data_IF_401900890074
#
_entry.id   IF_401900890074
#
_cell.length_a   1.000
_cell.length_b   1.000
_cell.length_c   1.000
_cell.angle_alpha   90.00
_cell.angle_beta   90.00
_cell.angle_gamma   90.00
#
_symmetry.space_group_name_H-M   'P 1'
#
loop_
_entity.id
_entity.type
_entity.pdbx_description
1 polymer ?
#
# COMPACT_ATOMS: atom_id res chain seq x y z
N UNK A 1 -44.87 -22.82 -19.27
CA UNK A 1 -43.92 -21.27 -19.21
C UNK A 1 -42.76 -22.15 -19.87
N UNK A 2 -42.06 -21.69 -21.09
CA UNK A 2 -41.23 -21.58 -21.53
C UNK A 2 -40.55 -20.98 -21.42
N UNK A 3 -38.84 -20.74 -20.94
CA UNK A 3 -37.89 -19.57 -21.02
C UNK A 3 -36.97 -20.34 -21.39
N UNK A 4 -36.43 -19.20 -22.28
CA UNK A 4 -35.01 -19.76 -23.47
C UNK A 4 -33.80 -18.83 -22.32
N UNK A 5 -32.75 -19.75 -21.88
CA UNK A 5 -31.34 -19.71 -21.60
C UNK A 5 -30.46 -20.17 -22.70
N UNK A 6 -29.66 -18.52 -22.59
CA UNK A 6 -28.25 -19.37 -23.55
C UNK A 6 -27.15 -20.04 -23.14
N UNK A 7 -26.31 -20.66 -24.09
CA UNK A 7 -25.18 -21.35 -22.92
C UNK A 7 -24.67 -21.11 -22.55
N UNK A 8 -24.10 -19.63 -22.33
CA UNK A 8 -23.30 -18.97 -21.17
C UNK A 8 -23.97 -18.76 -20.16
N UNK A 9 -25.18 -18.28 -20.11
CA UNK A 9 -25.64 -18.20 -18.86
C UNK A 9 -25.46 -19.76 -18.25
N UNK A 10 -26.33 -20.77 -19.01
CA UNK A 10 -26.10 -22.17 -18.13
C UNK A 10 -24.54 -22.46 -17.71
N UNK A 11 -23.49 -22.15 -18.17
CA UNK A 11 -22.37 -22.26 -17.74
C UNK A 11 -22.24 -21.48 -16.51
N UNK A 12 -22.47 -20.34 -16.42
CA UNK A 12 -22.75 -19.55 -15.21
C UNK A 12 -23.63 -20.16 -14.30
N UNK A 13 -24.49 -21.19 -14.37
CA UNK A 13 -25.30 -21.31 -13.44
C UNK A 13 -24.56 -22.74 -12.93
N UNK A 14 -24.26 -23.73 -13.89
CA UNK A 14 -23.19 -24.93 -14.12
C UNK A 14 -22.04 -24.92 -12.77
N UNK A 15 -21.67 -23.50 -13.03
CA UNK A 15 -20.56 -23.35 -12.44
C UNK A 15 -20.10 -22.06 -11.55
N UNK A 16 -20.87 -21.59 -10.88
CA UNK A 16 -20.60 -20.54 -10.21
C UNK A 16 -19.58 -20.03 -9.67
N UNK A 17 -19.08 -18.65 -9.74
CA UNK A 17 -17.40 -18.02 -9.54
C UNK A 17 -17.35 -18.80 -8.10
N UNK A 18 -18.06 -18.79 -7.14
CA UNK A 18 -17.85 -18.98 -5.86
C UNK A 18 -18.91 -20.47 -5.35
N UNK A 19 -19.28 -21.76 -5.82
CA UNK A 19 -19.95 -22.29 -5.08
C UNK A 19 -19.77 -23.90 -5.81
N UNK A 20 -20.92 -24.72 -5.08
CA UNK A 20 -20.70 -26.39 -5.78
C UNK A 20 -21.59 -26.33 -6.65
N UNK A 21 -20.96 -27.02 -7.59
CA UNK A 21 -20.73 -27.01 -9.00
C UNK A 21 -22.81 -27.95 -8.89
N UNK A 22 -23.48 -27.03 -10.11
CA UNK A 22 -24.69 -28.05 -10.45
C UNK A 22 -24.59 -28.87 -11.28
N UNK A 23 -24.62 -29.96 -11.42
CA UNK A 23 -24.26 -31.13 -12.28
C UNK A 23 -25.74 -31.21 -13.14
N UNK A 24 -27.08 -30.71 -12.90
CA UNK A 24 -28.09 -30.87 -13.49
C UNK A 24 -27.65 -29.60 -14.58
N UNK A 25 -27.24 -28.38 -14.21
CA UNK A 25 -27.25 -27.36 -15.20
C UNK A 25 -25.40 -28.08 -16.41
N UNK A 26 -24.90 -28.26 -15.78
CA UNK A 26 -23.64 -28.69 -16.16
C UNK A 26 -23.90 -30.06 -17.09
N UNK A 27 -24.93 -31.09 -16.81
CA UNK A 27 -25.29 -31.97 -17.73
C UNK A 27 -26.50 -31.53 -19.10
N UNK A 28 -26.56 -30.70 -18.58
CA UNK A 28 -27.72 -29.85 -19.51
C UNK A 28 -26.95 -29.34 -20.48
N UNK A 29 -25.43 -28.41 -20.23
CA UNK A 29 -24.59 -27.88 -21.08
C UNK A 29 -24.28 -28.62 -21.74
N UNK A 30 -23.82 -29.73 -21.60
CA UNK A 30 -22.84 -31.00 -22.07
C UNK A 30 -23.57 -31.78 -22.83
N UNK A 31 -24.99 -32.35 -22.93
CA UNK A 31 -25.53 -32.77 -23.68
C UNK A 31 -26.00 -31.85 -24.95
N UNK A 32 -26.32 -30.68 -24.79
CA UNK A 32 -26.45 -29.29 -25.56
C UNK A 32 -25.02 -29.42 -26.52
N UNK A 33 -24.05 -29.62 -26.35
CA UNK A 33 -22.56 -29.10 -26.76
C UNK A 33 -22.93 -30.69 -27.56
N UNK A 34 -23.15 -31.77 -27.17
CA UNK A 34 -22.88 -33.41 -27.71
C UNK A 34 -24.05 -33.11 -29.03
N UNK A 35 -25.28 -32.77 -28.79
CA UNK A 35 -26.10 -32.60 -29.98
C UNK A 35 -25.67 -31.29 -31.12
N UNK A 36 -25.51 -30.20 -30.55
CA UNK A 36 -24.68 -29.16 -31.23
C UNK A 36 -23.47 -29.96 -32.41
N UNK A 37 -22.53 -30.35 -31.52
CA UNK A 37 -21.39 -30.93 -32.35
C UNK A 37 -21.96 -32.20 -32.85
N UNK A 38 -23.09 -33.24 -32.96
CA UNK A 38 -23.09 -34.23 -33.56
C UNK A 38 -22.22 -35.51 -33.49
N UNK A 39 -21.96 -35.35 -32.24
CA UNK A 39 -20.81 -36.31 -31.81
C UNK A 39 -21.61 -37.80 -30.54
N UNK A 40 -22.70 -37.55 -30.10
CA UNK A 40 -23.74 -37.53 -28.89
C UNK A 40 -23.55 -39.58 -29.36
N UNK A 41 -23.74 -39.83 -31.12
CA UNK A 41 -23.56 -40.81 -30.71
C UNK A 41 -22.20 -41.99 -30.89
N UNK A 42 -20.83 -41.32 -30.89
CA UNK A 42 -19.74 -41.39 -31.41
C UNK A 42 -19.13 -42.59 -30.64
N UNK A 43 -18.88 -43.62 -30.60
CA UNK A 43 -18.08 -44.22 -29.59
C UNK A 43 -16.52 -43.82 -29.40
N UNK A 44 -16.50 -43.52 -28.11
CA UNK A 44 -15.19 -43.38 -27.57
C UNK A 44 -14.83 -44.92 -27.67
N UNK A 45 -13.51 -45.04 -27.96
CA UNK A 45 -12.69 -46.45 -27.58
C UNK A 45 -11.88 -46.16 -26.48
N UNK A 46 -12.13 -46.06 -25.00
CA UNK A 46 -11.22 -45.85 -24.16
C UNK A 46 -9.88 -46.79 -23.91
N UNK A 47 -8.70 -46.69 -24.34
CA UNK A 47 -7.57 -47.47 -23.57
C UNK A 47 -8.05 -47.57 -21.97
N UNK A 48 -8.01 -49.28 -21.67
CA UNK A 48 -8.41 -49.53 -20.26
C UNK A 48 -7.87 -48.61 -19.16
N UNK A 49 -7.18 -48.13 -18.60
CA UNK A 49 -5.90 -47.48 -18.23
C UNK A 49 -6.68 -46.10 -17.39
N UNK A 50 -7.74 -45.81 -17.53
CA UNK A 50 -8.51 -44.45 -17.39
C UNK A 50 -9.30 -44.96 -15.69
N UNK A 51 -8.89 -44.89 -14.85
CA UNK A 51 -9.25 -45.38 -13.55
C UNK A 51 -10.88 -44.49 -13.02
N UNK A 52 -10.86 -44.02 -13.91
CA UNK A 52 -12.49 -43.08 -13.52
C UNK A 52 -13.86 -43.64 -13.70
N UNK A 53 -13.67 -45.51 -14.45
CA UNK A 53 -14.70 -45.89 -14.78
C UNK A 53 -14.63 -47.38 -14.16
N UNK A 54 -13.48 -47.35 -13.65
CA UNK A 54 -13.28 -48.48 -12.37
C UNK A 54 -14.10 -48.49 -11.27
N UNK A 55 -15.83 -48.53 -11.09
CA UNK A 55 -16.23 -49.03 -9.97
C UNK A 55 -15.57 -50.19 -9.01
N UNK A 56 -14.78 -49.40 -8.15
CA UNK A 56 -13.69 -50.24 -6.94
C UNK A 56 -14.46 -51.93 -7.06
N UNK A 57 -14.22 -52.78 -7.74
CA UNK A 57 -14.69 -54.06 -7.84
C UNK A 57 -14.02 -54.59 -5.91
N UNK A 58 -13.92 -53.76 -4.70
CA UNK A 58 -14.12 -54.35 -3.39
C UNK A 58 -15.63 -54.32 -3.19
N UNK A 59 -16.12 -54.81 -3.16
CA UNK A 59 -17.15 -55.48 -2.90
C UNK A 59 -17.32 -57.24 -2.86
N UNK A 60 -16.79 -57.75 -1.93
CA UNK A 60 -17.60 -59.50 -2.25
C UNK A 60 -18.64 -59.87 -2.65
N UNK A 61 -18.42 -61.01 -3.69
CA UNK A 61 -19.51 -61.46 -4.32
C UNK A 61 -20.20 -62.07 -2.95
N UNK A 62 -21.05 -62.11 -3.12
CA UNK A 62 -22.18 -63.29 -2.31
C UNK A 62 -22.47 -63.60 -3.13
N UNK A 63 -22.35 -65.09 -2.96
CA UNK A 63 -23.26 -66.30 -3.36
C UNK A 63 -24.78 -66.42 -3.79
N UNK A 64 -24.86 -66.00 -5.04
CA UNK A 64 -26.34 -66.37 -5.72
C UNK A 64 -27.46 -66.96 -5.17
N UNK A 65 -28.78 -66.27 -4.97
CA UNK A 65 -29.91 -66.56 -4.25
C UNK A 65 -30.26 -65.70 -3.43
N UNK A 66 -30.74 -64.69 -3.08
CA UNK A 66 -32.04 -63.82 -3.05
C UNK A 66 -31.67 -62.56 -2.91
N UNK A 67 -32.97 -61.51 -3.66
CA UNK A 67 -33.87 -60.80 -4.05
C UNK A 67 -32.88 -59.66 -3.12
N UNK A 68 -32.11 -58.91 -3.69
CA UNK A 68 -31.09 -57.26 -3.59
C UNK A 68 -32.16 -56.52 -3.68
N UNK A 69 -32.83 -55.36 -3.37
CA UNK A 69 -33.34 -54.32 -3.26
C UNK A 69 -32.51 -52.86 -4.26
N UNK A 70 -32.17 -52.39 -5.10
CA UNK A 70 -31.77 -51.58 -5.90
C UNK A 70 -31.18 -50.00 -4.66
N UNK A 71 -29.89 -50.78 -4.40
CA UNK A 71 -29.56 -49.62 -3.40
C UNK A 71 -29.02 -48.04 -4.55
N UNK A 72 -30.19 -47.47 -4.06
CA UNK A 72 -29.91 -46.05 -5.00
C UNK A 72 -28.80 -45.20 -4.18
N UNK A 73 -27.85 -45.13 -5.14
CA UNK A 73 -26.49 -44.45 -5.25
C UNK A 73 -26.48 -42.85 -4.33
N UNK A 74 -27.75 -42.21 -4.47
CA UNK A 74 -27.96 -40.92 -3.56
C UNK A 74 -28.21 -41.29 -2.22
N UNK A 75 -28.55 -42.59 -1.47
CA UNK A 75 -28.98 -43.29 -0.16
C UNK A 75 -27.22 -43.68 0.42
N UNK A 76 -26.33 -44.26 -0.57
CA UNK A 76 -24.97 -44.12 -0.52
C UNK A 76 -24.12 -42.83 -0.08
N UNK A 77 -24.15 -42.05 -0.75
CA UNK A 77 -23.86 -40.18 -0.60
C UNK A 77 -24.47 -39.77 0.63
N UNK A 78 -25.44 -40.40 1.11
CA UNK A 78 -26.44 -39.60 2.00
C UNK A 78 -25.39 -40.28 3.51
N UNK A 79 -25.33 -41.58 3.60
CA UNK A 79 -24.38 -41.97 4.94
C UNK A 79 -23.27 -41.84 4.77
N UNK A 80 -22.71 -41.45 3.66
CA UNK A 80 -21.04 -40.90 3.92
C UNK A 80 -21.56 -39.25 4.29
N UNK A 81 -22.21 -38.79 4.31
CA UNK A 81 -22.12 -37.45 4.61
C UNK A 81 -22.89 -37.47 5.85
N UNK A 82 -23.94 -38.29 6.42
CA UNK A 82 -24.17 -38.59 7.84
C UNK A 82 -23.16 -39.02 9.19
N UNK A 83 -22.44 -39.67 7.99
CA UNK A 83 -21.32 -39.89 8.83
C UNK A 83 -20.07 -38.98 9.03
N UNK A 84 -19.77 -38.13 8.09
CA UNK A 84 -18.86 -37.07 8.58
C UNK A 84 -19.78 -36.37 9.21
N UNK A 85 -20.98 -35.98 8.92
CA UNK A 85 -21.66 -35.25 10.12
C UNK A 85 -21.67 -35.18 11.79
N UNK A 86 -21.87 -36.92 11.69
CA UNK A 86 -21.76 -37.42 13.35
C UNK A 86 -20.45 -37.38 13.38
N UNK A 87 -18.98 -37.65 12.73
CA UNK A 87 -17.89 -37.47 13.14
C UNK A 87 -17.46 -35.96 13.70
N UNK A 88 -17.99 -35.47 12.60
CA UNK A 88 -17.61 -33.75 13.19
C UNK A 88 -18.45 -33.42 14.16
N UNK A 89 -19.61 -33.36 14.63
CA UNK A 89 -20.33 -33.45 15.92
C UNK A 89 -19.63 -33.95 17.00
N UNK A 90 -18.72 -35.51 16.87
CA UNK A 90 -18.33 -36.04 17.40
C UNK A 90 -16.61 -35.26 18.23
N UNK A 91 -16.03 -34.57 16.63
CA UNK A 91 -14.92 -33.54 17.24
C UNK A 91 -15.78 -32.38 18.04
N UNK A 92 -16.49 -31.74 17.51
CA UNK A 92 -16.82 -30.76 18.42
C UNK A 92 -16.97 -30.82 19.67
N UNK A 93 -17.47 -32.04 20.58
CA UNK A 93 -18.04 -32.57 21.74
C UNK A 93 -16.72 -32.94 22.42
N UNK A 94 -15.68 -33.06 21.76
CA UNK A 94 -14.54 -33.70 21.85
C UNK A 94 -13.84 -32.02 22.43
N UNK A 95 -13.81 -31.32 21.28
CA UNK A 95 -13.35 -29.96 21.23
C UNK A 95 -13.36 -29.14 22.68
N UNK A 96 -14.96 -29.23 23.15
CA UNK A 96 -15.63 -28.75 23.56
C UNK A 96 -15.38 -29.26 25.32
N UNK A 97 -15.16 -30.51 25.17
CA UNK A 97 -14.57 -31.56 26.14
C UNK A 97 -13.28 -31.00 26.55
N UNK A 98 -12.29 -30.41 25.62
CA UNK A 98 -10.80 -29.87 26.09
C UNK A 98 -10.85 -28.54 26.13
N UNK A 99 -12.02 -27.85 25.97
CA UNK A 99 -11.71 -26.29 26.11
C UNK A 99 -12.39 -26.40 27.59
N UNK A 100 -13.42 -26.57 27.97
CA UNK A 100 -13.77 -26.83 29.45
C UNK A 100 -12.60 -27.39 30.53
N UNK A 101 -12.65 -26.69 31.62
CA UNK A 101 -11.78 -27.11 32.41
C UNK A 101 -13.09 -27.85 33.48
N UNK A 102 -12.43 -28.96 33.71
CA UNK A 102 -13.52 -29.93 34.22
C UNK A 102 -13.84 -29.44 36.28
N UNK A 103 -14.91 -29.45 36.53
CA UNK A 103 -14.98 -29.29 37.86
C UNK A 103 -14.36 -30.34 39.11
N UNK A 104 -14.24 -29.58 40.24
CA UNK A 104 -13.44 -30.94 41.19
C UNK A 104 -14.29 -31.54 41.71
N UNK A 105 -15.59 -32.00 41.18
CA UNK A 105 -16.00 -33.27 41.25
C UNK A 105 -15.81 -34.01 40.62
N UNK A 106 -16.11 -33.64 39.37
CA UNK A 106 -16.04 -34.80 37.78
C UNK A 106 -14.11 -35.13 38.06
N UNK A 107 -13.28 -34.25 38.92
CA UNK A 107 -12.22 -34.85 38.96
C UNK A 107 -11.59 -35.86 40.47
N UNK A 108 -12.34 -36.00 41.38
CA UNK A 108 -12.64 -36.27 42.28
C UNK A 108 -13.29 -37.78 41.43
N UNK A 109 -14.40 -38.02 40.97
CA UNK A 109 -15.18 -39.47 40.44
C UNK A 109 -14.01 -39.99 39.14
N UNK A 110 -13.40 -39.01 38.75
CA UNK A 110 -12.31 -39.93 37.69
C UNK A 110 -10.69 -40.17 38.39
N UNK A 111 -10.29 -39.93 39.65
CA UNK A 111 -9.42 -40.29 40.18
C UNK A 111 -9.95 -41.98 40.89
N UNK A 112 -10.82 -42.29 40.81
CA UNK A 112 -11.07 -43.85 40.65
C UNK A 112 -10.52 -44.23 40.32
N UNK A 113 -9.50 -44.73 40.40
CA UNK A 113 -8.45 -45.92 39.76
C UNK A 113 -7.10 -45.26 39.10
N UNK A 114 -6.74 -45.65 37.86
CA UNK A 114 -4.99 -44.91 37.55
C UNK A 114 -4.69 -44.13 37.10
N UNK A 115 -6.10 -43.40 36.71
CA UNK A 115 -6.14 -42.20 36.05
C UNK A 115 -5.34 -41.38 36.78
N UNK A 116 -4.48 -39.95 36.35
CA UNK A 116 -4.48 -38.88 36.92
C UNK A 116 -4.63 -37.44 36.58
N UNK A 117 -6.09 -37.57 36.75
CA UNK A 117 -6.71 -36.31 36.26
C UNK A 117 -6.16 -34.84 36.73
N UNK A 118 -5.69 -34.73 37.27
CA UNK A 118 -4.80 -33.49 38.06
C UNK A 118 -3.53 -33.14 36.92
N UNK A 119 -2.43 -34.61 36.67
CA UNK A 119 -1.63 -34.29 35.96
C UNK A 119 -1.94 -33.60 34.28
N UNK A 120 -3.00 -33.89 34.19
CA UNK A 120 -3.66 -34.28 32.68
C UNK A 120 -4.17 -32.84 32.62
N UNK A 121 -4.79 -32.23 33.52
CA UNK A 121 -5.20 -31.16 34.26
C UNK A 121 -3.80 -29.94 33.37
N UNK A 122 -2.97 -30.48 34.41
CA UNK A 122 -1.71 -29.00 34.18
C UNK A 122 -1.13 -29.32 33.42
N UNK A 123 -1.22 -30.43 32.50
CA UNK A 123 -0.45 -30.62 31.23
C UNK A 123 -1.87 -30.12 30.05
N UNK A 124 -2.38 -30.15 29.97
CA UNK A 124 -3.89 -29.24 29.27
C UNK A 124 -3.57 -27.79 29.56
N UNK A 125 -3.85 -26.81 30.81
CA UNK A 125 -3.51 -25.38 31.07
C UNK A 125 -1.70 -24.99 30.54
N UNK A 126 -0.62 -25.62 30.76
CA UNK A 126 -0.06 -25.58 30.00
C UNK A 126 0.20 -25.35 28.79
N UNK A 127 -0.21 -26.28 27.76
CA UNK A 127 -0.64 -26.07 26.44
C UNK A 127 -1.04 -24.99 26.12
N UNK A 128 -2.65 -24.57 26.54
CA UNK A 128 -3.42 -23.53 26.36
C UNK A 128 -2.59 -22.81 26.42
N UNK A 129 -2.07 -22.27 27.68
CA UNK A 129 -1.18 -20.97 28.07
C UNK A 129 0.02 -20.85 26.74
N UNK A 130 0.54 -21.56 26.18
CA UNK A 130 1.33 -22.00 25.17
C UNK A 130 0.93 -21.56 24.10
N UNK A 131 -0.39 -21.81 23.47
CA UNK A 131 -0.89 -21.68 22.25
C UNK A 131 -1.58 -20.04 22.43
N UNK A 132 -1.90 -19.08 23.45
CA UNK A 132 -2.49 -18.40 23.83
C UNK A 132 -1.24 -17.54 23.34
N UNK A 133 -0.19 -17.55 23.83
CA UNK A 133 1.30 -16.85 23.81
C UNK A 133 1.59 -16.97 22.71
N UNK A 134 1.69 -18.31 21.55
CA UNK A 134 1.82 -18.08 20.12
C UNK A 134 0.95 -17.29 19.33
N UNK A 135 -0.54 -17.24 19.78
CA UNK A 135 -1.33 -15.96 19.22
C UNK A 135 -1.48 -14.63 18.75
N UNK A 136 -0.75 -14.61 20.31
CA UNK A 136 -0.28 -13.06 20.54
C UNK A 136 0.91 -13.08 19.67
N UNK A 137 2.30 -13.53 19.67
CA UNK A 137 3.49 -13.53 19.07
C UNK A 137 2.55 -13.84 17.49
N UNK A 138 1.97 -14.32 16.70
CA UNK A 138 1.66 -14.36 15.71
C UNK A 138 0.62 -13.34 15.16
N UNK A 139 -0.25 -12.70 15.86
CA UNK A 139 -0.71 -11.47 15.74
C UNK A 139 0.14 -10.18 15.59
N UNK A 140 1.45 -10.30 16.63
CA UNK A 140 2.15 -9.01 16.57
C UNK A 140 2.99 -9.22 15.41
N UNK A 141 3.49 -10.13 14.67
CA UNK A 141 3.87 -10.77 13.92
C UNK A 141 3.02 -10.50 12.51
N UNK A 142 2.20 -10.70 12.14
CA UNK A 142 1.48 -10.45 11.18
C UNK A 142 0.98 -8.98 11.55
N UNK A 143 0.85 -8.04 11.94
CA UNK A 143 0.66 -6.40 11.73
C UNK A 143 2.49 -5.93 12.03
N UNK A 144 3.32 -6.44 12.24
CA UNK A 144 4.59 -5.80 11.87
C UNK A 144 4.74 -6.13 10.35
N UNK A 145 4.38 -7.39 9.54
CA UNK A 145 4.78 -7.75 8.36
C UNK A 145 3.68 -6.59 7.82
N UNK A 146 2.22 -6.86 8.13
CA UNK A 146 1.74 -5.48 7.44
C UNK A 146 1.97 -3.96 7.23
N UNK A 147 2.31 -3.21 8.42
CA UNK A 147 3.00 -2.32 8.56
C UNK A 147 4.51 -2.37 7.63
N UNK A 148 4.97 -3.38 7.39
CA UNK A 148 6.35 -3.41 6.26
C UNK A 148 5.90 -3.21 5.58
N UNK A 149 4.55 -4.05 4.80
CA UNK A 149 4.05 -3.76 3.54
C UNK A 149 3.61 -2.48 3.09
N UNK A 150 2.78 -1.64 4.14
CA UNK A 150 2.35 -0.54 4.17
C UNK A 150 3.44 0.53 3.39
N UNK A 151 4.75 0.35 4.50
CA UNK A 151 5.79 0.96 4.40
C UNK A 151 6.17 0.76 2.86
N UNK A 152 6.84 -0.15 2.43
CA UNK A 152 6.98 -0.49 1.07
C UNK A 152 6.20 0.25 -0.23
N UNK A 153 4.80 -0.07 0.13
CA UNK A 153 4.26 0.56 -0.81
C UNK A 153 4.36 1.97 -1.09
N UNK A 154 4.23 2.71 0.29
CA UNK A 154 4.35 4.00 0.67
C UNK A 154 5.81 4.56 -0.86
N UNK A 155 6.50 3.76 -0.25
CA UNK A 155 7.97 4.00 -0.54
C UNK A 155 7.94 3.96 -1.98
N UNK A 156 7.00 3.16 -2.63
CA UNK A 156 7.17 3.06 -4.23
C UNK A 156 6.94 4.09 -4.42
N UNK A 157 5.49 4.65 -4.25
CA UNK A 157 5.30 5.05 -4.89
C UNK A 157 5.91 7.17 -4.52
N UNK A 158 6.51 6.66 -3.67
CA UNK A 158 7.25 8.20 -3.78
C UNK A 158 8.44 7.78 -4.38
N UNK A 159 9.21 6.49 -4.88
CA UNK A 159 10.25 6.52 -6.35
C UNK A 159 9.71 6.85 -7.03
N UNK A 160 8.30 5.96 -7.77
CA UNK A 160 7.72 6.60 -8.74
C UNK A 160 7.39 7.98 -8.94
N UNK A 161 6.88 8.57 -8.08
CA UNK A 161 7.04 10.41 -8.54
C UNK A 161 8.29 10.88 -8.56
N UNK A 162 9.49 10.43 -7.46
CA UNK A 162 10.67 10.97 -7.50
C UNK A 162 11.46 10.74 -9.38
N UNK A 163 10.77 9.33 -9.73
CA UNK A 163 10.97 9.19 -11.05
C UNK A 163 10.55 10.13 -12.24
N UNK A 164 9.42 10.51 -11.81
CA UNK A 164 8.45 11.37 -13.02
C UNK A 164 8.97 13.31 -12.94
N UNK A 165 9.50 13.24 -11.48
CA UNK A 165 10.06 14.44 -11.48
C UNK A 165 11.13 14.65 -11.85
N UNK A 166 12.07 13.73 -11.75
CA UNK A 166 13.82 13.41 -12.80
C UNK A 166 13.46 13.50 -14.60
N UNK A 167 12.50 12.50 -14.79
CA UNK A 167 12.18 12.57 -16.27
C UNK A 167 11.69 14.20 -16.57
N UNK A 168 10.78 14.80 -15.84
CA UNK A 168 10.70 16.10 -16.04
C UNK A 168 11.72 16.80 -16.22
N UNK A 169 12.85 16.99 -15.02
CA UNK A 169 14.37 17.66 -14.73
C UNK A 169 15.08 17.51 -16.30
N UNK A 170 14.94 16.35 -16.75
CA UNK A 170 15.81 15.66 -17.95
C UNK A 170 15.34 16.25 -19.17
N UNK A 171 13.85 16.23 -19.33
CA UNK A 171 13.10 17.13 -20.42
C UNK A 171 13.88 18.90 -20.67
N UNK A 172 13.60 19.28 -19.84
CA UNK A 172 13.61 20.65 -19.12
C UNK A 172 15.82 20.85 -19.64
N UNK A 173 16.16 19.91 -19.30
CA UNK A 173 17.71 20.38 -19.51
C UNK A 173 18.07 19.74 -20.99
N UNK A 174 17.16 18.77 -21.69
CA UNK A 174 17.44 18.40 -23.11
C UNK A 174 17.27 19.91 -23.62
N UNK A 175 16.31 20.28 -23.55
CA UNK A 175 15.22 21.42 -24.25
C UNK A 175 16.48 22.74 -24.20
N UNK A 176 17.14 22.73 -22.88
CA UNK A 176 18.16 23.73 -22.61
C UNK A 176 19.68 23.59 -23.96
N UNK A 177 19.96 24.62 -24.74
CA UNK A 177 20.84 25.01 -25.75
C UNK A 177 21.99 25.28 -24.45
N UNK A 178 23.07 24.31 -24.53
CA UNK A 178 23.72 24.64 -23.47
C UNK A 178 25.35 26.03 -24.32
N UNK A 179 24.94 26.45 -25.65
CA UNK A 179 25.70 27.16 -26.00
C UNK A 179 24.90 28.25 -25.95
N UNK A 180 23.34 28.62 -25.80
CA UNK A 180 22.69 29.64 -25.60
C UNK A 180 22.78 30.28 -24.26
N UNK A 181 22.96 29.20 -23.46
CA UNK A 181 22.76 29.16 -21.91
C UNK A 181 24.79 29.84 -21.51
N UNK A 182 25.40 29.56 -21.98
CA UNK A 182 26.90 29.88 -22.05
C UNK A 182 27.05 31.34 -22.49
N UNK A 183 26.35 31.37 -23.22
CA UNK A 183 26.24 33.18 -24.27
C UNK A 183 25.31 34.31 -23.12
N UNK A 184 24.14 33.41 -22.46
CA UNK A 184 23.78 34.17 -21.25
C UNK A 184 24.52 34.59 -20.20
N UNK A 185 24.92 33.31 -19.72
CA UNK A 185 25.74 33.44 -18.57
C UNK A 185 27.06 35.06 -18.76
N UNK A 186 27.51 34.59 -19.70
CA UNK A 186 28.57 35.16 -20.51
C UNK A 186 28.27 37.13 -20.63
N UNK A 187 27.19 37.06 -21.16
CA UNK A 187 26.41 38.38 -20.75
C UNK A 187 26.22 39.12 -19.66
N UNK A 188 25.32 38.11 -18.69
CA UNK A 188 25.11 38.50 -17.18
C UNK A 188 26.85 38.69 -16.65
N UNK A 189 27.96 38.24 -17.02
CA UNK A 189 28.72 38.68 -16.08
C UNK A 189 29.50 39.88 -16.55
N UNK A 190 29.34 40.19 -17.89
CA UNK A 190 29.49 41.47 -18.60
C UNK A 190 28.67 42.40 -17.76
N UNK A 191 27.67 42.21 -17.82
CA UNK A 191 26.24 43.13 -17.09
C UNK A 191 26.71 43.52 -15.64
N UNK A 192 27.13 42.14 -14.91
CA UNK A 192 27.28 42.30 -13.68
C UNK A 192 28.97 43.36 -13.34
N UNK A 193 29.95 43.07 -14.34
CA UNK A 193 30.89 44.07 -14.09
C UNK A 193 30.75 45.38 -14.60
N UNK A 194 29.33 45.25 -15.44
CA UNK A 194 29.04 47.17 -15.74
C UNK A 194 28.66 47.76 -14.63
N UNK A 195 27.71 47.25 -13.49
CA UNK A 195 27.04 47.17 -12.59
C UNK A 195 28.16 47.76 -11.83
N UNK A 196 28.80 47.19 -11.56
CA UNK A 196 30.30 47.31 -10.15
C UNK A 196 30.83 48.13 -10.18
N UNK A 197 30.92 48.83 -12.16
CA UNK A 197 32.08 49.78 -12.21
C UNK A 197 30.97 51.25 -12.11
N UNK A 198 29.46 51.21 -12.50
CA UNK A 198 29.06 52.03 -12.32
C UNK A 198 28.55 52.67 -10.35
N UNK A 199 28.43 51.13 -10.00
CA UNK A 199 28.28 51.39 -8.36
C UNK A 199 29.75 52.26 -7.55
N UNK A 200 31.02 52.23 -7.98
CA UNK A 200 32.37 52.88 -7.69
C UNK A 200 32.17 53.88 -8.20
N UNK A 201 31.66 54.24 -9.27
CA UNK A 201 31.17 56.14 -10.08
C UNK A 201 30.22 56.52 -8.90
N UNK A 202 29.46 55.70 -8.72
CA UNK A 202 28.34 56.63 -8.08
C UNK A 202 28.80 56.69 -6.91
N UNK A 203 29.51 56.01 -5.41
CA UNK A 203 30.51 56.26 -4.69
C UNK A 203 30.93 57.21 -4.78
N UNK A 204 32.18 57.63 -5.67
CA UNK A 204 32.87 58.61 -6.33
C UNK A 204 32.23 60.06 -6.49
N UNK A 205 31.36 59.53 -7.36
CA UNK A 205 30.00 60.59 -7.36
C UNK A 205 29.84 61.36 -5.77
N UNK A 206 29.16 60.40 -4.86
CA UNK A 206 28.83 60.91 -3.67
C UNK A 206 29.94 61.44 -2.65
N UNK A 207 30.94 61.25 -2.97
CA UNK A 207 31.92 61.85 -2.29
C UNK A 207 32.35 63.26 -2.63
N UNK A 208 32.53 63.26 -3.94
CA UNK A 208 32.32 64.31 -4.78
C UNK A 208 31.22 65.40 -3.63
N UNK A 209 30.26 64.70 -3.89
CA UNK A 209 28.88 66.10 -3.69
C UNK A 209 29.30 66.35 -1.93
N UNK A 210 29.62 65.40 -1.53
CA UNK A 210 29.86 65.62 0.45
C UNK A 210 31.05 66.26 0.58
N UNK A 211 31.66 66.87 -0.50
CA UNK A 211 33.44 67.42 -0.69
C UNK A 211 32.88 68.98 -0.93
N UNK A 212 31.89 69.16 -1.33
CA UNK A 212 30.74 70.73 -1.85
C UNK A 212 31.00 71.20 -0.27
N UNK A 213 31.58 72.26 0.08
CA UNK A 213 31.14 72.69 1.43
C UNK A 213 29.84 73.30 1.40
N UNK A 214 28.94 73.43 2.66
CA UNK A 214 27.32 73.53 2.92
C UNK A 214 27.69 75.09 2.41
N UNK A 215 26.46 75.84 1.91
CA UNK A 215 26.42 77.27 2.27
C UNK A 215 26.57 77.92 3.68
N UNK A 216 26.45 77.57 4.16
CA UNK A 216 26.85 78.12 5.68
C UNK A 216 28.41 78.13 6.17
N UNK A 217 29.18 77.20 5.52
CA UNK A 217 30.28 77.24 5.54
C UNK A 217 31.43 77.82 4.35
N UNK A 218 30.12 78.53 3.31
CA UNK A 218 31.19 79.74 2.02
C UNK A 218 30.61 81.04 2.40
N UNK A 219 31.85 81.35 2.36
CA UNK A 219 31.72 82.58 2.51
C UNK A 219 31.14 83.36 1.39
N UNK A 220 29.73 84.26 1.74
CA UNK A 220 29.42 85.14 0.68
C UNK A 220 30.04 86.43 0.70
N UNK A 221 30.05 86.55 -0.86
CA UNK A 221 30.95 87.74 -1.11
C UNK A 221 30.47 89.16 -0.92
N UNK A 222 29.11 89.41 -0.55
CA UNK A 222 28.79 90.32 0.89
C UNK A 222 29.31 90.51 2.14
N UNK A 223 29.53 89.13 2.89
CA UNK A 223 30.17 88.97 3.59
C UNK A 223 31.49 89.13 3.63
N UNK A 224 32.57 89.30 2.46
CA UNK A 224 33.71 89.45 2.57
C UNK A 224 34.08 90.69 2.36
N UNK A 225 32.89 91.43 1.55
CA UNK A 225 33.38 92.64 1.11
C UNK A 225 33.02 93.45 2.42
N UNK A 226 31.64 93.19 2.84
CA UNK A 226 31.72 93.76 4.69
C UNK A 226 32.94 93.60 5.36
N UNK A 227 33.20 92.56 5.60
CA UNK A 227 34.56 92.66 6.24
C UNK A 227 35.60 93.44 6.15
N UNK A 228 36.25 93.41 4.74
CA UNK A 228 37.06 93.71 4.10
C UNK A 228 37.22 95.53 4.01
N UNK A 229 35.65 96.26 3.79
CA UNK A 229 35.35 97.37 3.89
C UNK A 229 34.84 98.26 5.25
N UNK A 230 34.31 97.06 5.90
CA UNK A 230 34.25 97.81 7.56
C UNK A 230 35.12 98.56 8.63
N UNK A 231 36.34 97.32 7.84
CA UNK A 231 37.57 97.47 8.85
C UNK A 231 38.35 98.86 8.18
N UNK A 232 37.95 99.31 7.18
CA UNK A 232 38.61 101.12 6.46
C UNK A 232 37.70 102.24 7.67
N UNK A 233 36.65 101.64 7.87
CA UNK A 233 35.25 102.61 8.65
C UNK A 233 36.00 103.33 10.02
N UNK A 234 36.48 101.94 11.11
CA UNK A 234 36.93 102.53 12.45
C UNK A 234 38.45 102.80 12.50
N UNK A 235 39.36 102.47 11.85
CA UNK A 235 40.64 103.51 11.87
C UNK A 235 40.56 104.88 11.06
N UNK A 236 39.26 105.01 10.57
CA UNK A 236 39.35 106.80 10.41
C UNK A 236 38.02 107.16 10.95
N UNK A 237 37.32 106.79 12.17
CA UNK A 237 37.14 107.12 13.30
C UNK A 237 37.55 107.26 14.41
N UNK A 238 38.59 106.48 14.66
CA UNK A 238 39.48 106.53 16.07
C UNK A 238 40.60 107.93 15.79
N UNK A 239 40.93 107.87 14.73
CA UNK A 239 41.78 109.51 14.46
C UNK A 239 40.82 110.81 14.48
N UNK A 240 39.67 110.36 14.66
CA UNK A 240 38.65 111.76 14.53
C UNK A 240 38.48 112.21 15.72
N UNK A 241 37.99 111.63 16.81
CA UNK A 241 37.64 111.56 18.71
C UNK A 241 39.32 111.70 19.31
N UNK A 242 40.27 111.54 19.08
CA UNK A 242 41.25 112.68 19.43
C UNK A 242 41.76 113.94 19.01
N UNK A 243 41.20 114.62 18.62
CA UNK A 243 41.14 116.01 17.89
C UNK A 243 40.44 117.31 18.63
#
# INVERSE_FOLDING_TARGET
MSFSLTYTELVNVAIPQCGVVNFKALHLLLQGILDHIQIAELKKVLSGDEDFLQASPVMLIPREGDAQPIINPMKRLSNIFDHVVDRMEKIEVKLAEMQGIPTTAKLLEDSQGTKRPAEDMWNNIKIQKRIEGNELATEKFAKTLQDLLSDLHVTKSTVETVKKDMDTVKFVFEKLNPQKMELLCDDLKVQNRKLGALQREVVTLQNKVRAIPQPEEMVLWSSLHEAMFSLLTWEALVCLVIR
#
